data_IF_573658080699
#
_entry.id   IF_573658080699
#
_cell.length_a   1.000
_cell.length_b   1.000
_cell.length_c   1.000
_cell.angle_alpha   90.00
_cell.angle_beta   90.00
_cell.angle_gamma   90.00
#
_symmetry.space_group_name_H-M   'P 1'
#
loop_
_entity.id
_entity.type
_entity.pdbx_description
1 polymer ?
#
# COMPACT_ATOMS: atom_id res chain seq x y z
N UNK A 1 38.42 1.24 -48.60
CA UNK A 1 37.12 1.00 -47.47
C UNK A 1 38.00 0.70 -46.62
N UNK A 2 39.21 0.51 -46.25
CA UNK A 2 39.87 0.64 -44.78
C UNK A 2 39.89 0.92 -43.86
N UNK A 3 40.34 2.33 -43.83
CA UNK A 3 40.33 3.93 -43.12
C UNK A 3 38.96 3.64 -42.79
N UNK A 4 37.79 3.78 -43.46
CA UNK A 4 36.48 4.32 -42.62
C UNK A 4 35.64 3.18 -41.79
N UNK A 5 36.05 1.97 -42.27
CA UNK A 5 35.87 0.61 -41.07
C UNK A 5 36.30 0.63 -39.85
N UNK A 6 37.86 0.89 -39.69
CA UNK A 6 38.59 1.57 -38.44
C UNK A 6 37.96 2.42 -37.87
N UNK A 7 37.51 3.59 -38.61
CA UNK A 7 37.43 4.64 -38.42
C UNK A 7 36.30 4.89 -37.19
N UNK A 8 35.12 3.68 -37.83
CA UNK A 8 33.57 3.74 -37.65
C UNK A 8 33.16 2.67 -36.45
N UNK A 9 33.66 1.45 -37.74
CA UNK A 9 33.00 0.41 -37.61
C UNK A 9 32.98 -0.70 -36.36
N UNK A 10 34.81 -0.74 -36.42
CA UNK A 10 35.71 -1.73 -35.74
C UNK A 10 35.49 -2.12 -34.47
N UNK A 11 35.21 -3.27 -33.87
CA UNK A 11 34.77 -3.10 -32.15
C UNK A 11 36.17 -3.31 -31.90
N UNK A 12 36.98 -3.41 -32.64
CA UNK A 12 38.67 -3.86 -31.35
C UNK A 12 39.39 -2.54 -31.96
N UNK A 13 38.96 -1.22 -32.26
CA UNK A 13 40.14 -0.35 -32.10
C UNK A 13 39.59 0.47 -30.49
N UNK A 14 40.66 0.63 -30.21
CA UNK A 14 40.63 1.19 -28.64
C UNK A 14 40.82 2.52 -28.95
N UNK A 15 39.70 3.42 -28.19
CA UNK A 15 39.17 4.43 -28.26
C UNK A 15 39.47 5.15 -26.68
N UNK A 16 39.17 6.20 -26.30
CA UNK A 16 39.09 7.16 -25.34
C UNK A 16 38.10 6.86 -24.81
N UNK A 17 38.08 6.38 -23.36
CA UNK A 17 36.35 6.87 -22.72
C UNK A 17 36.31 8.17 -22.85
N UNK A 18 35.02 8.10 -22.48
CA UNK A 18 34.00 9.64 -22.99
C UNK A 18 33.29 10.10 -21.29
N UNK A 19 33.78 8.70 -20.64
CA UNK A 19 33.37 9.70 -18.95
C UNK A 19 34.56 10.92 -19.13
N UNK A 20 34.23 12.24 -18.33
CA UNK A 20 34.95 13.31 -18.03
C UNK A 20 35.81 12.63 -16.74
N UNK A 21 37.10 13.34 -17.05
CA UNK A 21 38.43 12.57 -15.61
C UNK A 21 39.04 11.16 -16.36
N UNK A 22 37.87 9.92 -16.71
CA UNK A 22 38.58 8.98 -17.06
C UNK A 22 39.60 9.12 -18.56
N UNK A 23 40.73 8.44 -17.94
CA UNK A 23 41.95 8.17 -19.18
C UNK A 23 42.53 6.86 -19.51
N UNK A 24 41.24 5.65 -19.51
CA UNK A 24 41.31 4.56 -20.24
C UNK A 24 40.94 4.43 -21.69
N UNK A 25 41.27 3.81 -22.31
CA UNK A 25 41.80 3.82 -23.50
C UNK A 25 41.05 1.72 -23.60
N UNK A 26 39.88 1.75 -24.62
CA UNK A 26 38.85 0.83 -24.36
C UNK A 26 38.67 0.58 -25.72
N UNK A 27 38.60 -0.78 -26.26
CA UNK A 27 38.34 -1.29 -27.18
C UNK A 27 36.08 -0.99 -27.40
N UNK A 28 36.51 -0.32 -29.00
CA UNK A 28 34.87 0.29 -29.08
C UNK A 28 33.38 -0.56 -28.95
N UNK A 29 33.68 -2.02 -29.02
CA UNK A 29 32.92 -3.24 -28.84
C UNK A 29 32.55 -3.30 -27.14
N UNK A 30 33.76 -3.02 -26.41
CA UNK A 30 33.36 -2.99 -24.97
C UNK A 30 32.69 -1.17 -24.07
N UNK A 31 32.99 -0.36 -25.24
CA UNK A 31 33.57 1.00 -24.75
C UNK A 31 31.84 1.58 -23.95
N UNK A 32 30.93 0.35 -24.14
CA UNK A 32 29.99 1.20 -23.68
C UNK A 32 29.35 1.02 -22.41
N UNK A 33 29.43 -1.08 -22.27
CA UNK A 33 30.13 -1.70 -20.52
C UNK A 33 30.35 -0.64 -20.27
N UNK A 34 31.84 -0.51 -20.17
CA UNK A 34 33.08 0.35 -19.56
C UNK A 34 31.86 1.61 -18.78
N UNK A 35 31.50 2.38 -19.85
CA UNK A 35 31.27 3.81 -19.54
C UNK A 35 30.18 3.79 -18.61
N UNK A 36 29.02 2.71 -18.85
CA UNK A 36 27.86 2.80 -18.28
C UNK A 36 28.22 1.91 -16.76
N UNK A 37 29.16 0.62 -16.69
CA UNK A 37 28.68 -0.10 -15.49
C UNK A 37 30.41 -0.03 -14.65
N UNK A 38 31.51 -0.16 -15.29
CA UNK A 38 32.47 -0.40 -15.00
C UNK A 38 33.44 1.22 -14.70
N UNK A 39 33.31 1.79 -15.55
CA UNK A 39 34.19 3.14 -15.42
C UNK A 39 34.20 3.85 -13.82
N UNK A 40 35.16 4.16 -13.02
CA UNK A 40 35.20 4.63 -11.58
C UNK A 40 34.76 6.41 -11.84
N UNK A 41 34.71 6.84 -12.82
CA UNK A 41 34.22 8.32 -13.32
C UNK A 41 32.79 8.21 -13.73
N UNK A 42 32.17 6.92 -14.26
CA UNK A 42 31.01 7.03 -13.94
C UNK A 42 29.50 8.06 -13.56
N UNK A 43 28.87 8.53 -13.99
CA UNK A 43 28.12 9.50 -13.01
C UNK A 43 26.85 9.07 -12.71
N UNK A 44 26.88 8.53 -11.15
CA UNK A 44 25.86 7.61 -10.36
C UNK A 44 25.18 8.59 -9.13
N UNK A 45 23.90 8.04 -8.65
CA UNK A 45 23.07 8.41 -7.68
C UNK A 45 23.36 7.63 -6.35
N UNK A 46 23.09 7.70 -5.05
CA UNK A 46 23.55 7.74 -4.30
C UNK A 46 22.53 7.23 -3.36
N UNK A 47 22.52 5.53 -3.29
CA UNK A 47 21.46 5.01 -3.02
C UNK A 47 20.70 5.40 -1.84
N UNK A 48 21.47 6.26 -0.59
CA UNK A 48 20.60 6.64 0.32
C UNK A 48 19.32 8.23 -0.40
N UNK A 49 19.79 8.50 -1.20
CA UNK A 49 18.77 9.74 -2.20
C UNK A 49 17.18 9.45 -1.95
N UNK A 50 17.03 8.55 -2.01
CA UNK A 50 15.37 7.63 -1.74
C UNK A 50 14.96 8.40 -0.21
N UNK A 51 16.00 8.23 0.91
CA UNK A 51 15.99 8.90 1.49
C UNK A 51 16.09 10.03 2.18
N UNK A 52 16.54 10.88 1.63
CA UNK A 52 16.96 12.86 1.70
C UNK A 52 18.64 12.57 1.69
N UNK A 53 19.31 11.76 1.04
CA UNK A 53 20.83 12.70 0.88
C UNK A 53 20.49 13.22 -0.19
N UNK A 54 21.09 14.35 -0.45
CA UNK A 54 21.14 15.49 -1.12
C UNK A 54 22.31 15.98 -2.08
N UNK A 55 23.28 14.59 -2.38
CA UNK A 55 24.30 15.01 -2.89
C UNK A 55 24.37 14.75 -4.70
N UNK A 56 23.27 14.46 -4.89
CA UNK A 56 23.03 15.00 -6.42
C UNK A 56 23.31 13.38 -7.32
N UNK A 57 24.64 13.64 -8.30
CA UNK A 57 25.01 13.20 -8.66
C UNK A 57 26.19 13.04 -8.78
N UNK A 58 27.20 11.47 -8.24
CA UNK A 58 28.33 12.14 -7.99
C UNK A 58 29.42 10.96 -9.05
N UNK A 59 30.77 11.30 -8.98
CA UNK A 59 31.48 9.64 -9.99
C UNK A 59 31.44 8.61 -8.66
N UNK A 60 31.51 7.18 -9.32
CA UNK A 60 31.63 6.05 -8.51
C UNK A 60 32.85 6.29 -7.36
N UNK A 61 33.66 6.49 -7.83
CA UNK A 61 35.20 6.44 -6.98
C UNK A 61 34.64 7.39 -6.35
N UNK A 62 34.55 8.45 -5.83
CA UNK A 62 34.20 9.61 -4.97
C UNK A 62 32.63 9.04 -4.34
N UNK A 63 31.83 8.50 -4.74
CA UNK A 63 30.38 7.33 -4.07
C UNK A 63 30.96 6.92 -2.93
N UNK A 64 31.99 6.06 -3.33
CA UNK A 64 32.56 5.20 -2.26
C UNK A 64 33.14 5.93 -0.98
N UNK A 65 33.66 6.94 -1.17
CA UNK A 65 34.41 7.73 -0.04
C UNK A 65 33.10 8.91 0.70
N UNK A 66 32.51 9.30 0.19
CA UNK A 66 30.89 9.68 0.70
C UNK A 66 30.27 8.82 1.43
N UNK A 67 30.03 7.53 1.04
CA UNK A 67 29.15 6.54 1.79
C UNK A 67 29.91 6.35 2.71
N UNK A 68 31.12 5.88 3.02
CA UNK A 68 32.29 5.81 3.75
C UNK A 68 31.94 6.72 5.38
N UNK A 69 32.10 8.17 5.06
CA UNK A 69 32.13 9.41 5.54
C UNK A 69 30.71 9.76 5.73
N UNK A 70 29.41 9.68 5.43
CA UNK A 70 28.66 9.45 5.94
C UNK A 70 27.69 8.45 6.11
N UNK A 71 28.05 7.41 6.52
CA UNK A 71 27.50 5.75 7.04
C UNK A 71 26.36 6.14 7.53
N UNK A 72 27.20 6.81 9.10
CA UNK A 72 25.61 7.15 10.02
C UNK A 72 24.74 7.75 10.03
N UNK A 73 24.88 9.05 9.03
CA UNK A 73 23.94 10.01 8.29
C UNK A 73 22.93 9.26 7.56
N UNK A 74 23.27 8.48 6.94
CA UNK A 74 22.88 7.36 5.72
C UNK A 74 21.51 6.24 6.79
N UNK A 75 22.45 5.89 7.51
CA UNK A 75 21.68 5.15 8.95
C UNK A 75 20.39 5.89 9.25
N UNK A 76 20.76 7.20 9.81
CA UNK A 76 19.94 7.84 10.27
C UNK A 76 18.72 8.42 9.73
N UNK A 77 19.06 8.89 8.27
CA UNK A 77 17.92 8.90 7.37
C UNK A 77 16.88 7.62 6.64
N UNK A 78 17.69 6.68 6.95
CA UNK A 78 16.80 5.31 6.35
C UNK A 78 16.07 4.82 7.61
N UNK A 79 16.55 5.41 9.13
CA UNK A 79 15.68 4.85 10.00
C UNK A 79 14.62 6.13 10.65
N UNK A 80 14.79 7.27 10.25
CA UNK A 80 13.71 7.99 10.09
C UNK A 80 12.73 7.95 9.17
N UNK A 81 12.90 7.54 7.60
CA UNK A 81 12.41 7.01 6.76
C UNK A 81 11.01 6.00 7.13
N UNK A 82 11.68 5.23 7.59
CA UNK A 82 11.09 4.08 7.81
C UNK A 82 10.45 4.16 9.10
N UNK A 83 10.61 4.98 9.99
CA UNK A 83 9.91 4.80 11.08
C UNK A 83 8.55 6.19 11.24
N UNK A 84 8.56 6.77 10.21
CA UNK A 84 7.25 7.57 9.48
C UNK A 84 6.20 6.80 8.93
N UNK A 85 6.81 5.51 8.72
CA UNK A 85 5.98 4.38 7.61
C UNK A 85 5.24 4.02 8.73
N UNK A 86 5.89 3.72 10.14
CA UNK A 86 5.40 2.47 10.88
C UNK A 86 4.62 3.56 11.94
N UNK A 87 4.27 4.85 12.25
CA UNK A 87 3.31 5.91 12.43
C UNK A 87 2.39 5.37 12.08
N UNK A 88 2.23 5.53 10.53
CA UNK A 88 1.26 5.31 9.56
C UNK A 88 0.65 4.05 9.70
N UNK A 89 1.10 3.21 10.16
CA UNK A 89 0.53 1.67 10.12
C UNK A 89 -0.01 1.93 11.90
N UNK A 90 0.01 2.05 12.38
CA UNK A 90 0.09 2.24 13.72
C UNK A 90 -1.52 2.98 13.72
N UNK A 91 -1.49 4.29 13.16
CA UNK A 91 -2.77 4.56 12.67
C UNK A 91 -3.91 4.00 12.43
N UNK A 92 -3.37 3.30 11.10
CA UNK A 92 -4.10 2.35 10.81
C UNK A 92 -4.88 1.39 11.71
N UNK A 93 -4.23 0.73 12.46
CA UNK A 93 -4.07 -0.12 13.42
C UNK A 93 -5.49 0.39 14.26
N UNK A 94 -5.57 1.67 14.48
CA UNK A 94 -6.79 2.23 15.38
C UNK A 94 -7.93 2.00 14.82
N UNK A 95 -8.20 2.61 13.28
CA UNK A 95 -9.25 2.58 12.76
C UNK A 95 -10.02 1.24 12.26
N UNK A 96 -9.11 -0.33 12.14
CA UNK A 96 -8.98 -1.30 12.17
C UNK A 96 -10.01 -1.95 13.69
N UNK A 97 -9.51 -1.53 14.58
CA UNK A 97 -9.93 -2.05 16.16
C UNK A 97 -11.19 -1.33 16.19
N UNK A 98 -11.00 -0.08 15.62
CA UNK A 98 -12.75 0.66 15.97
C UNK A 98 -13.45 0.09 14.88
N UNK A 99 -13.14 -0.52 13.65
CA UNK A 99 -14.33 -1.47 12.75
C UNK A 99 -14.73 -2.61 12.96
N UNK A 100 -13.71 -3.22 13.96
CA UNK A 100 -14.27 -3.99 14.50
C UNK A 100 -14.96 -4.39 15.61
N UNK A 101 -14.71 -3.31 16.61
CA UNK A 101 -15.74 -2.95 17.39
C UNK A 101 -16.99 -2.78 17.21
N UNK A 102 -17.09 -1.71 16.30
CA UNK A 102 -18.63 -1.41 15.24
C UNK A 102 -19.28 -2.88 14.78
N UNK A 103 -18.50 -3.16 14.44
CA UNK A 103 -18.84 -4.82 13.59
C UNK A 103 -19.54 -5.39 14.77
N UNK A 104 -18.62 -5.63 15.81
CA UNK A 104 -19.30 -6.78 16.97
C UNK A 104 -20.32 -6.41 17.10
N UNK A 105 -20.68 -4.72 17.70
CA UNK A 105 -22.27 -4.46 18.08
C UNK A 105 -23.16 -4.70 17.68
N UNK A 106 -22.93 -4.32 16.09
CA UNK A 106 -24.06 -4.36 14.93
C UNK A 106 -24.06 -5.99 14.43
N UNK A 107 -23.38 -6.71 14.80
CA UNK A 107 -23.81 -8.14 15.24
C UNK A 107 -24.66 -8.48 16.26
N UNK A 108 -24.25 -7.92 17.44
CA UNK A 108 -24.81 -8.59 18.38
C UNK A 108 -26.04 -7.66 18.20
N UNK A 109 -26.87 -6.46 18.03
CA UNK A 109 -27.91 -5.68 17.51
C UNK A 109 -28.58 -6.60 16.44
N UNK A 110 -28.28 -7.30 15.27
CA UNK A 110 -29.06 -8.14 14.46
C UNK A 110 -29.70 -8.90 15.56
N UNK A 111 -28.73 -9.68 16.23
CA UNK A 111 -29.39 -10.87 16.82
C UNK A 111 -30.17 -10.58 18.01
N UNK A 112 -30.58 -9.79 18.56
CA UNK A 112 -31.03 -9.14 19.43
C UNK A 112 -32.47 -8.34 19.00
N UNK A 113 -32.53 -8.10 17.08
CA UNK A 113 -33.38 -7.42 16.65
C UNK A 113 -34.05 -9.03 16.01
N UNK A 114 -33.49 -10.16 15.24
CA UNK A 114 -33.78 -11.42 15.38
C UNK A 114 -34.61 -12.38 16.65
N UNK A 115 -34.46 -12.14 17.57
CA UNK A 115 -35.19 -12.28 18.68
C UNK A 115 -36.29 -11.42 18.88
N UNK A 116 -36.63 -10.47 19.01
CA UNK A 116 -37.68 -9.52 18.95
C UNK A 116 -38.26 -9.78 17.64
N UNK A 117 -38.26 -9.99 16.54
CA UNK A 117 -38.88 -10.32 15.61
C UNK A 117 -39.55 -11.44 15.68
N UNK A 118 -39.14 -12.69 16.76
CA UNK A 118 -39.60 -13.98 16.73
C UNK A 118 -41.05 -13.74 17.95
N UNK A 119 -40.56 -12.73 18.80
CA UNK A 119 -41.45 -12.23 19.59
C UNK A 119 -42.70 -12.04 19.38
N UNK A 120 -42.55 -10.56 18.45
CA UNK A 120 -43.48 -9.84 17.48
C UNK A 120 -44.49 -10.71 17.00
N UNK A 121 -44.33 -11.79 16.36
CA UNK A 121 -44.55 -12.80 15.36
C UNK A 121 -45.35 -13.77 16.58
N UNK A 122 -44.81 -14.20 17.54
CA UNK A 122 -46.01 -15.23 18.65
C UNK A 122 -46.59 -14.25 19.21
N UNK A 123 -46.91 -13.04 19.59
CA UNK A 123 -47.36 -12.12 19.77
C UNK A 123 -48.53 -11.87 19.10
N UNK A 124 -48.61 -11.42 17.60
CA UNK A 124 -49.40 -10.94 16.39
C UNK A 124 -50.44 -12.20 16.58
N UNK A 125 -49.78 -13.37 16.42
CA UNK A 125 -50.40 -14.88 16.46
C UNK A 125 -51.71 -14.74 17.80
N UNK A 126 -51.37 -14.72 19.04
CA UNK A 126 -52.16 -14.92 20.20
C UNK A 126 -53.17 -13.90 20.13
N UNK A 127 -53.08 -12.63 19.20
CA UNK A 127 -53.90 -11.21 19.33
C UNK A 127 -54.96 -11.63 18.46
N UNK A 128 -54.54 -11.99 17.21
CA UNK A 128 -55.56 -12.86 16.46
C UNK A 128 -56.18 -14.13 16.62
N UNK A 129 -55.82 -14.39 17.28
CA UNK A 129 -56.79 -15.86 18.41
C UNK A 129 -57.74 -15.43 19.40
N UNK A 130 -57.10 -13.92 19.80
CA UNK A 130 -57.95 -13.81 21.08
C UNK A 130 -59.15 -12.71 20.49
N UNK A 131 -58.27 -11.68 19.36
CA UNK A 131 -59.78 -11.02 18.19
C UNK A 131 -60.83 -11.98 17.61
N UNK A 132 -60.22 -12.86 17.27
CA UNK A 132 -61.22 -14.06 16.74
C UNK A 132 -62.59 -14.16 17.62
N UNK A 133 -62.21 -14.73 19.31
CA UNK A 133 -62.71 -15.07 19.91
C UNK A 133 -63.73 -13.64 20.54
N UNK A 134 -63.17 -12.66 20.85
CA UNK A 134 -63.63 -10.92 20.59
C UNK A 134 -65.04 -10.92 19.90
N UNK A 135 -65.17 -11.40 18.37
CA UNK A 135 -65.62 -11.44 17.64
C UNK A 135 -66.99 -12.59 17.37
N UNK A 136 -66.43 -13.81 17.79
CA UNK A 136 -67.18 -14.70 18.02
C UNK A 136 -68.27 -14.34 18.89
N UNK A 137 -67.89 -13.96 20.39
CA UNK A 137 -68.56 -13.28 21.60
C UNK A 137 -69.70 -11.92 20.79
N UNK A 138 -69.01 -11.14 20.22
CA UNK A 138 -69.85 -9.96 19.73
C UNK A 138 -71.33 -10.58 18.79
N UNK A 139 -70.85 -11.12 18.06
CA UNK A 139 -71.89 -11.92 17.25
C UNK A 139 -72.97 -12.31 17.81
N UNK A 140 -72.51 -13.47 19.01
CA UNK A 140 -73.67 -14.05 19.87
C UNK A 140 -74.23 -12.85 20.10
N UNK A 141 -73.69 -11.95 21.28
CA UNK A 141 -74.64 -10.90 21.88
C UNK A 141 -75.63 -10.04 20.83
N UNK A 142 -74.91 -9.91 19.66
CA UNK A 142 -75.72 -9.29 18.56
C UNK A 142 -77.32 -10.18 17.96
N UNK A 143 -77.26 -10.81 18.13
CA UNK A 143 -78.13 -12.01 17.75
C UNK A 143 -79.24 -12.33 18.97
N UNK A 144 -78.67 -12.33 20.28
CA UNK A 144 -79.90 -11.85 21.60
C UNK A 144 -80.67 -10.91 21.15
N UNK A 145 -79.65 -9.53 21.06
CA UNK A 145 -80.61 -8.33 21.22
C UNK A 145 -81.18 -7.93 20.17
N UNK A 146 -81.39 -8.67 18.98
CA UNK A 146 -82.06 -8.87 17.74
C UNK A 146 -83.32 -9.66 17.90
N UNK A 147 -83.71 -10.62 18.89
CA UNK A 147 -84.27 -11.50 19.25
C UNK A 147 -85.52 -11.13 20.60
N UNK A 148 -85.62 -10.37 21.23
CA UNK A 148 -85.93 -8.87 22.03
C UNK A 148 -86.25 -7.77 21.00
#
# INVERSE_FOLDING_TARGET
MMKTHMNEECPCVVVPCTNHGCQEQIARGVLRRHVKHECLFRSVKCSFAKYGCNIGRIAYSDLLKHNKEFEVQHLHLQVAYHGSKIDVLEQVGVFILYYMHVHKKIRNDKKTMNEMNSMIHHLNRELVESRAKVDRIEALVMRNINFR
#
